data_IF_332526479782
#
_entry.id   IF_332526479782
#
_cell.length_a   1.000
_cell.length_b   1.000
_cell.length_c   1.000
_cell.angle_alpha   90.00
_cell.angle_beta   90.00
_cell.angle_gamma   90.00
#
_symmetry.space_group_name_H-M   'P 1'
#
loop_
_entity.id
_entity.type
_entity.pdbx_description
1 polymer ?
#
# COMPACT_ATOMS: atom_id res chain seq x y z
N UNK A 1 12.09 24.70 -3.13
CA UNK A 1 12.12 23.63 -4.19
C UNK A 1 10.64 22.79 -3.62
N UNK A 2 10.19 22.44 -5.37
CA UNK A 2 8.64 21.86 -5.22
C UNK A 2 9.15 20.68 -5.15
N UNK A 3 8.30 19.42 -4.43
CA UNK A 3 8.24 18.53 -4.10
C UNK A 3 8.24 17.26 -5.60
N UNK A 4 9.24 16.41 -5.67
CA UNK A 4 9.09 15.51 -6.98
C UNK A 4 8.08 14.63 -7.01
N UNK A 5 7.73 14.22 -6.01
CA UNK A 5 6.37 13.36 -6.01
C UNK A 5 5.20 14.06 -6.28
N UNK A 6 4.78 15.54 -5.77
CA UNK A 6 3.94 15.88 -5.72
C UNK A 6 3.77 16.85 -7.40
N UNK A 7 5.18 17.00 -7.67
CA UNK A 7 5.08 17.37 -9.14
C UNK A 7 4.59 16.45 -10.56
N UNK A 8 5.55 14.71 -9.94
CA UNK A 8 5.13 13.81 -11.09
C UNK A 8 4.23 13.04 -11.22
N UNK A 9 3.11 13.41 -10.19
CA UNK A 9 1.81 12.79 -10.27
C UNK A 9 0.54 14.01 -10.19
N UNK A 10 1.42 14.91 -10.30
CA UNK A 10 -0.37 16.12 -10.33
C UNK A 10 -1.07 16.31 -8.90
N UNK A 11 -0.21 15.77 -7.58
CA UNK A 11 -0.77 16.11 -6.69
C UNK A 11 -0.52 17.13 -5.37
N UNK A 12 -1.07 17.72 -4.64
CA UNK A 12 -1.46 18.65 -3.61
C UNK A 12 0.16 18.01 -2.29
N UNK A 13 -0.18 17.00 -1.71
CA UNK A 13 0.52 16.73 -0.93
C UNK A 13 1.44 15.52 -1.07
N UNK A 14 2.08 14.95 -0.73
CA UNK A 14 3.19 13.58 -1.11
C UNK A 14 2.47 12.43 -0.56
N UNK A 15 1.39 12.34 -0.44
CA UNK A 15 0.13 11.19 0.49
C UNK A 15 -0.29 10.44 -0.42
N UNK A 16 -0.02 9.10 -0.59
CA UNK A 16 -0.48 8.21 -1.63
C UNK A 16 -1.10 6.82 -0.93
N UNK A 17 -2.45 7.22 -1.15
CA UNK A 17 -3.31 5.73 -0.32
C UNK A 17 -2.90 4.42 -1.22
N UNK A 18 -1.99 3.45 -0.63
CA UNK A 18 -1.92 2.53 -0.81
C UNK A 18 -3.14 1.73 -2.10
N UNK A 19 -2.53 1.41 -2.67
CA UNK A 19 -3.48 0.26 -3.34
C UNK A 19 -3.90 -1.18 -2.73
N UNK A 20 -4.76 -1.35 -2.17
CA UNK A 20 -4.65 -2.59 -1.29
C UNK A 20 -5.96 -3.52 -1.77
N UNK A 21 -5.92 -4.83 -1.38
CA UNK A 21 -6.78 -5.87 -2.21
C UNK A 21 -7.77 -5.82 -0.68
N UNK A 22 -9.52 -5.73 -1.63
CA UNK A 22 -10.29 -5.32 -1.22
C UNK A 22 -11.03 -4.29 -0.59
N UNK A 23 -10.07 -3.84 -0.06
CA UNK A 23 -10.09 -1.99 0.66
C UNK A 23 -10.17 -0.95 -0.64
N UNK A 24 -9.24 -0.94 -1.91
CA UNK A 24 -9.31 0.34 -2.43
C UNK A 24 -9.75 0.03 -3.18
N UNK A 25 -11.45 0.73 -3.29
CA UNK A 25 -12.17 0.31 -4.36
C UNK A 25 -12.47 1.70 -4.81
N UNK A 26 -13.04 2.41 -5.80
CA UNK A 26 -13.38 4.25 -6.19
C UNK A 26 -13.41 5.01 -5.33
N UNK A 27 -14.61 4.47 -4.30
CA UNK A 27 -14.67 5.52 -3.60
C UNK A 27 -13.86 5.80 -2.47
N UNK A 28 -12.99 4.91 -2.03
CA UNK A 28 -11.24 5.24 -1.48
C UNK A 28 -10.38 6.47 -2.40
N UNK A 29 -10.60 5.75 -3.38
CA UNK A 29 -9.12 6.80 -4.67
C UNK A 29 -10.05 7.74 -4.87
N UNK A 30 -11.38 7.97 -5.29
CA UNK A 30 -11.79 9.39 -5.37
C UNK A 30 -11.61 10.46 -4.05
N UNK A 31 -11.78 9.67 -2.91
CA UNK A 31 -11.86 10.75 -1.62
C UNK A 31 -10.63 11.35 -1.74
N UNK A 32 -9.48 10.25 -1.99
CA UNK A 32 -8.42 10.90 -1.76
C UNK A 32 -7.82 11.57 -2.04
N UNK A 33 -7.82 11.58 -3.78
CA UNK A 33 -7.46 12.14 -5.17
C UNK A 33 -8.07 13.72 -4.70
N UNK A 34 -9.86 13.83 -4.62
CA UNK A 34 -10.28 15.15 -3.52
C UNK A 34 -9.67 15.54 -2.77
N UNK A 35 -8.92 14.87 -2.05
CA UNK A 35 -8.57 15.34 -0.58
C UNK A 35 -6.95 15.88 -1.20
N UNK A 36 -6.49 15.71 -2.21
CA UNK A 36 -5.36 16.41 -2.51
C UNK A 36 -4.00 15.60 -2.28
N UNK A 37 -3.97 14.35 -2.02
CA UNK A 37 -3.05 13.03 -2.23
C UNK A 37 -3.34 12.31 -3.45
N UNK A 38 -3.23 10.93 -3.56
CA UNK A 38 -2.98 10.29 -4.89
C UNK A 38 -4.04 8.84 -4.41
N UNK A 39 -4.73 8.77 -5.18
CA UNK A 39 -6.05 7.36 -4.63
C UNK A 39 -5.52 6.59 -5.47
N UNK A 40 -5.35 5.21 -5.12
CA UNK A 40 -5.22 4.39 -6.31
C UNK A 40 -5.73 3.05 -6.02
N UNK A 41 -6.87 2.49 -7.36
CA UNK A 41 -7.42 1.68 -7.22
C UNK A 41 -6.56 0.10 -6.95
N UNK A 42 -6.81 -0.82 -6.10
CA UNK A 42 -6.45 -1.96 -6.06
C UNK A 42 -6.72 -3.29 -6.47
N UNK A 43 -6.03 -3.26 -8.12
CA UNK A 43 -6.39 -4.55 -9.13
C UNK A 43 -6.19 -5.66 -8.85
N UNK A 44 -5.15 -6.05 -7.61
CA UNK A 44 -5.15 -7.80 -7.20
C UNK A 44 -6.22 -8.07 -6.61
N UNK A 45 -7.50 -7.37 -6.43
CA UNK A 45 -8.68 -7.95 -6.02
C UNK A 45 -9.71 -8.17 -7.13
N UNK A 46 -9.57 -7.68 -8.65
CA UNK A 46 -10.64 -6.97 -9.06
C UNK A 46 -10.06 -8.03 -10.15
N UNK A 47 -11.89 -8.50 -10.78
CA UNK A 47 -11.69 -9.14 -12.25
C UNK A 47 -11.42 -8.06 -13.53
N UNK A 48 -11.01 -7.79 -14.58
CA UNK A 48 -10.81 -7.30 -15.85
C UNK A 48 -11.78 -6.04 -15.87
N UNK A 49 -13.56 -6.62 -15.58
CA UNK A 49 -15.08 -5.89 -16.03
C UNK A 49 -15.25 -5.26 -14.45
N UNK A 50 -14.54 -5.60 -13.40
CA UNK A 50 -14.43 -4.53 -12.10
C UNK A 50 -13.63 -3.86 -12.62
N UNK A 51 -11.83 -4.23 -12.34
CA UNK A 51 -11.43 -2.42 -12.49
C UNK A 51 -12.01 -1.60 -13.69
N UNK A 52 -12.45 -2.06 -14.76
CA UNK A 52 -13.15 -1.17 -15.56
C UNK A 52 -14.33 -0.24 -15.15
N UNK A 53 -14.73 -1.03 -14.60
CA UNK A 53 -16.41 -0.65 -13.88
C UNK A 53 -15.54 0.43 -12.90
N UNK A 54 -14.57 0.30 -11.36
CA UNK A 54 -14.18 0.94 -10.73
C UNK A 54 -13.21 2.03 -11.27
N UNK A 55 -12.77 1.91 -12.48
CA UNK A 55 -12.05 3.20 -13.08
C UNK A 55 -13.21 4.11 -13.87
N UNK A 56 -13.83 4.07 -14.41
CA UNK A 56 -14.72 4.61 -14.89
C UNK A 56 -16.00 5.33 -13.72
N UNK A 57 -16.06 4.72 -12.28
CA UNK A 57 -16.42 5.32 -10.98
C UNK A 57 -16.05 6.18 -10.97
N UNK A 58 -14.33 5.95 -10.53
CA UNK A 58 -13.55 6.95 -10.19
C UNK A 58 -13.32 8.34 -10.86
N UNK A 59 -13.22 8.16 -12.28
CA UNK A 59 -13.50 9.22 -13.27
C UNK A 59 -14.27 10.03 -13.31
N UNK A 60 -15.55 9.46 -12.55
CA UNK A 60 -17.22 10.60 -12.03
C UNK A 60 -17.20 11.00 -11.52
N UNK A 61 -16.10 10.32 -10.15
CA UNK A 61 -16.34 10.83 -8.82
C UNK A 61 -14.99 12.02 -8.24
N UNK A 62 -14.52 12.09 -9.57
CA UNK A 62 -13.22 12.91 -9.55
C UNK A 62 -12.38 13.39 -10.49
N UNK A 63 -12.41 14.72 -10.34
CA UNK A 63 -11.13 15.24 -11.85
C UNK A 63 -9.56 15.28 -11.37
N UNK A 64 -9.56 15.10 -10.11
CA UNK A 64 -7.86 14.48 -9.95
C UNK A 64 -7.17 13.92 -10.22
N UNK A 65 -5.97 13.70 -10.24
CA UNK A 65 -5.46 12.38 -10.98
C UNK A 65 -5.74 11.42 -9.79
N UNK A 66 -5.87 10.04 -10.54
CA UNK A 66 -5.40 8.96 -9.48
C UNK A 66 -4.99 7.62 -10.47
N UNK A 67 -4.75 6.42 -9.36
CA UNK A 67 -3.63 5.64 -10.04
C UNK A 67 -4.15 4.53 -10.29
N UNK A 68 -3.67 3.36 -10.65
CA UNK A 68 -4.17 1.83 -10.41
C UNK A 68 -2.90 1.00 -9.93
N UNK A 69 -3.17 0.38 -8.73
CA UNK A 69 -1.90 -0.51 -8.35
C UNK A 69 -2.00 -2.06 -8.65
N UNK A 70 -1.48 -2.75 -9.42
CA UNK A 70 -1.49 -3.81 -10.08
C UNK A 70 -0.39 -4.89 -9.97
N UNK A 71 -0.44 -5.64 -9.53
CA UNK A 71 0.57 -6.68 -8.78
C UNK A 71 1.06 -7.45 -10.26
N UNK A 72 2.30 -7.66 -10.55
CA UNK A 72 2.34 -8.04 -11.59
C UNK A 72 2.17 -9.91 -12.00
N UNK A 73 2.44 -10.34 -10.82
CA UNK A 73 2.18 -12.02 -10.97
C UNK A 73 0.77 -12.36 -10.94
N UNK A 74 -0.09 -11.31 -11.13
CA UNK A 74 -2.09 -11.70 -11.67
C UNK A 74 -1.84 -12.01 -12.56
N UNK A 75 -2.89 -13.70 -12.84
CA UNK A 75 -3.20 -14.34 -13.86
C UNK A 75 -3.77 -13.92 -14.91
N UNK A 76 -4.24 -12.77 -15.01
CA UNK A 76 -4.73 -11.77 -16.09
C UNK A 76 -4.14 -10.12 -16.18
N UNK A 77 -2.97 -10.11 -15.79
CA UNK A 77 -1.78 -8.99 -15.97
C UNK A 77 -2.34 -8.51 -17.69
N UNK A 78 -2.30 -8.95 -18.32
CA UNK A 78 -2.18 -8.30 -20.24
C UNK A 78 -3.95 -7.71 -20.04
N UNK A 79 -5.11 -8.20 -19.50
CA UNK A 79 -6.04 -7.92 -19.71
C UNK A 79 -6.41 -6.40 -18.89
N UNK A 80 -5.95 -6.72 -18.03
CA UNK A 80 -5.59 -5.77 -16.54
C UNK A 80 -5.16 -4.31 -17.58
N UNK A 81 -4.08 -4.58 -18.12
CA UNK A 81 -3.07 -3.59 -18.87
C UNK A 81 -3.88 -2.86 -19.90
N UNK A 82 -4.26 -3.76 -20.73
CA UNK A 82 -5.13 -3.26 -21.24
C UNK A 82 -6.21 -2.20 -21.23
N UNK A 83 -7.15 -2.68 -20.10
CA UNK A 83 -8.17 -1.73 -19.61
C UNK A 83 -7.16 -0.67 -19.11
N UNK A 84 -6.41 -0.53 -18.46
CA UNK A 84 -5.83 0.70 -18.19
C UNK A 84 -5.45 1.77 -19.09
N UNK A 85 -4.66 0.73 -20.43
CA UNK A 85 -4.59 2.35 -21.60
C UNK A 85 -6.12 2.61 -22.18
N UNK A 86 -6.86 1.65 -22.13
CA UNK A 86 -8.09 2.04 -22.88
C UNK A 86 -8.92 3.23 -22.38
N UNK A 87 -9.10 2.67 -20.61
CA UNK A 87 -9.57 3.36 -19.82
C UNK A 87 -9.16 4.61 -19.71
N UNK A 88 -7.53 5.08 -20.41
CA UNK A 88 -6.85 6.16 -20.03
C UNK A 88 -6.51 6.83 -19.03
N UNK A 89 -6.44 5.79 -17.93
CA UNK A 89 -5.66 6.04 -16.99
C UNK A 89 -3.84 6.43 -17.16
N UNK A 90 -3.58 7.44 -16.20
CA UNK A 90 -2.08 8.25 -16.65
C UNK A 90 -1.11 7.54 -15.39
N UNK A 91 -1.71 7.06 -14.53
CA UNK A 91 -0.64 6.80 -13.23
C UNK A 91 -1.02 4.94 -13.07
N UNK A 92 0.01 4.35 -12.88
CA UNK A 92 0.34 2.85 -12.54
C UNK A 92 1.19 2.43 -11.39
N UNK A 93 0.97 2.16 -10.44
CA UNK A 93 1.56 1.47 -9.25
C UNK A 93 2.11 0.04 -9.59
N UNK A 94 2.97 -0.73 -9.66
CA UNK A 94 3.35 -1.95 -10.17
C UNK A 94 3.99 -2.75 -8.93
N UNK A 95 3.35 -3.91 -8.87
CA UNK A 95 4.12 -4.54 -7.47
C UNK A 95 4.38 -6.61 -7.68
N UNK A 96 5.44 -7.00 -6.70
CA UNK A 96 5.70 -8.31 -7.19
C UNK A 96 5.98 -8.87 -8.17
N UNK A 97 6.39 -8.47 -8.88
CA UNK A 97 7.37 -8.56 -10.21
C UNK A 97 8.68 -8.14 -10.78
N UNK A 98 8.51 -8.31 -12.06
CA UNK A 98 9.56 -7.46 -12.81
C UNK A 98 9.24 -6.32 -13.20
N UNK A 99 9.78 -4.99 -13.00
CA UNK A 99 9.44 -3.88 -13.28
C UNK A 99 9.90 -3.88 -14.87
N UNK A 100 10.85 -4.61 -15.11
CA UNK A 100 11.61 -4.84 -17.09
C UNK A 100 9.98 -5.16 -17.77
N UNK A 101 9.06 -5.72 -17.11
CA UNK A 101 8.15 -6.52 -18.06
C UNK A 101 6.77 -5.53 -19.03
N UNK A 102 6.77 -4.23 -18.27
CA UNK A 102 5.68 -3.06 -18.52
C UNK A 102 6.04 -2.30 -17.94
N UNK A 103 7.22 -1.52 -17.75
CA UNK A 103 7.65 -0.16 -17.09
C UNK A 103 7.68 0.23 -18.39
N UNK A 104 8.49 0.11 -20.15
CA UNK A 104 8.60 0.49 -21.08
C UNK A 104 7.59 1.00 -21.75
N UNK A 105 7.00 0.23 -21.55
CA UNK A 105 5.11 -0.04 -22.58
C UNK A 105 4.38 1.04 -22.15
N UNK A 106 4.57 0.85 -20.64
CA UNK A 106 3.14 2.22 -20.47
C UNK A 106 3.45 3.17 -20.65
N UNK A 107 5.07 3.35 -20.03
CA UNK A 107 5.70 4.86 -20.41
C UNK A 107 5.49 5.32 -21.59
N UNK A 108 5.59 4.61 -22.97
CA UNK A 108 5.40 4.78 -24.02
C UNK A 108 3.84 4.76 -24.34
N UNK A 109 2.62 4.49 -23.54
CA UNK A 109 1.38 5.04 -23.39
C UNK A 109 1.03 6.49 -22.75
N UNK A 110 2.04 6.75 -22.61
CA UNK A 110 1.67 8.26 -21.39
C UNK A 110 1.30 7.87 -19.91
N UNK A 111 1.90 6.81 -19.86
CA UNK A 111 1.54 6.47 -18.44
C UNK A 111 2.68 6.45 -17.08
N UNK A 112 2.72 7.62 -15.90
CA UNK A 112 3.79 7.40 -14.69
C UNK A 112 3.63 5.99 -13.76
N UNK A 113 5.14 5.22 -14.01
CA UNK A 113 4.89 3.96 -13.96
C UNK A 113 5.87 4.11 -12.58
N UNK A 114 5.43 3.78 -11.13
CA UNK A 114 6.02 3.21 -10.14
C UNK A 114 5.78 2.39 -9.46
N UNK A 115 7.23 1.54 -8.93
CA UNK A 115 7.10 0.50 -8.45
C UNK A 115 7.12 0.26 -7.11
N UNK A 116 6.56 -1.00 -6.27
CA UNK A 116 7.04 -0.77 -4.82
C UNK A 116 8.15 -2.55 -4.82
N UNK A 117 8.48 -1.90 -3.69
CA UNK A 117 10.04 -2.40 -3.89
C UNK A 117 10.35 -3.06 -1.75
N UNK A 118 11.08 -3.92 -1.52
CA UNK A 118 11.15 -4.46 -0.25
C UNK A 118 12.63 -4.36 0.10
N UNK A 119 14.14 -3.86 -0.95
CA UNK A 119 14.77 -4.24 -1.20
C UNK A 119 15.52 -3.47 -1.69
N UNK A 120 16.75 -2.60 -1.44
CA UNK A 120 17.48 -1.91 -1.84
C UNK A 120 18.10 -2.30 -3.30
N UNK A 121 18.32 -4.02 -2.93
CA UNK A 121 18.88 -4.84 -4.55
C UNK A 121 17.44 -4.40 -5.32
N UNK A 122 16.09 -4.53 -4.86
CA UNK A 122 15.18 -4.67 -5.62
C UNK A 122 14.83 -3.30 -6.32
N UNK A 123 15.23 -2.10 -6.01
CA UNK A 123 15.30 -0.51 -5.62
C UNK A 123 16.22 -0.50 -7.35
N UNK A 124 17.16 -0.84 -7.00
CA UNK A 124 18.13 -1.11 -8.57
C UNK A 124 17.47 -1.16 -9.18
N UNK A 125 16.84 -2.28 -9.35
CA UNK A 125 16.20 -3.16 -10.68
C UNK A 125 15.48 -2.13 -11.28
N UNK A 126 14.67 -1.30 -10.13
CA UNK A 126 13.74 -0.48 -11.05
C UNK A 126 14.58 0.71 -11.26
N UNK A 127 15.03 0.95 -10.97
CA UNK A 127 16.10 2.45 -11.44
C UNK A 127 16.53 1.81 -12.86
N UNK A 128 17.33 0.95 -12.95
CA UNK A 128 17.41 -0.05 -14.29
C UNK A 128 15.93 -0.19 -15.31
N UNK A 129 15.18 -0.37 -14.78
CA UNK A 129 14.17 -0.87 -15.55
C UNK A 129 13.27 0.94 -15.98
N UNK A 130 14.14 2.06 -15.50
CA UNK A 130 13.69 3.29 -16.00
C UNK A 130 12.29 3.74 -15.34
N UNK A 131 11.48 3.51 -13.88
CA UNK A 131 10.27 3.01 -13.64
C UNK A 131 10.69 4.96 -13.16
N UNK A 132 9.42 5.50 -12.63
CA UNK A 132 9.22 7.14 -12.64
C UNK A 132 9.12 7.41 -11.02
N UNK A 133 8.99 7.06 -10.25
CA UNK A 133 9.07 6.52 -8.67
C UNK A 133 9.20 5.09 -8.11
N UNK A 134 9.63 5.35 -7.21
CA UNK A 134 9.85 3.56 -6.48
C UNK A 134 9.28 4.33 -4.91
N UNK A 135 8.09 3.13 -4.70
CA UNK A 135 7.85 3.22 -3.57
C UNK A 135 9.06 1.97 -2.78
N UNK A 136 9.40 2.21 -1.87
CA UNK A 136 10.10 1.16 -0.75
C UNK A 136 9.32 0.88 0.61
N UNK A 137 8.85 -0.40 0.93
CA UNK A 137 7.71 -0.59 1.85
C UNK A 137 8.50 -1.54 2.90
N UNK A 138 8.51 -1.06 3.98
CA UNK A 138 9.04 -2.22 5.11
C UNK A 138 8.22 -2.70 5.37
N UNK A 139 8.30 -3.95 6.12
CA UNK A 139 7.76 -5.09 6.90
C UNK A 139 6.64 -5.16 8.24
N UNK A 140 6.94 -3.67 8.54
CA UNK A 140 5.79 -3.22 8.93
C UNK A 140 4.68 -3.16 8.04
N UNK A 141 4.46 -3.17 7.26
CA UNK A 141 2.85 -3.23 5.96
C UNK A 141 1.83 -4.55 6.65
N UNK A 142 0.85 -4.34 5.68
CA UNK A 142 -0.32 -5.32 5.82
C UNK A 142 -0.56 -6.11 4.98
N UNK A 143 -0.73 -7.28 5.15
CA UNK A 143 -0.08 -7.95 3.36
C UNK A 143 0.84 -9.19 3.50
N UNK A 144 1.54 -8.88 1.89
CA UNK A 144 2.04 -9.50 1.57
C UNK A 144 3.41 -8.72 1.70
N UNK A 145 4.87 -9.40 2.08
CA UNK A 145 5.78 -8.82 2.85
C UNK A 145 7.13 -9.09 1.95
N UNK A 146 8.25 -8.27 2.20
CA UNK A 146 9.73 -8.79 1.54
C UNK A 146 9.64 -9.48 2.22
N UNK A 147 10.97 -10.99 1.77
CA UNK A 147 11.55 -12.02 2.54
C UNK A 147 12.70 -11.30 3.89
N UNK A 148 13.22 -9.92 3.50
CA UNK A 148 14.26 -9.69 3.98
C UNK A 148 14.11 -9.09 5.91
N UNK A 149 12.27 -8.37 5.76
CA UNK A 149 12.21 -8.16 7.01
C UNK A 149 12.25 -6.69 7.56
N UNK A 150 12.99 -6.11 6.62
CA UNK A 150 13.67 -4.98 6.30
C UNK A 150 12.64 -4.03 6.92
N UNK A 151 12.91 -3.31 8.46
CA UNK A 151 11.54 -2.19 8.70
C UNK A 151 12.25 -0.97 7.96
N UNK A 152 10.85 0.14 7.91
CA UNK A 152 11.19 0.98 7.01
C UNK A 152 12.01 2.24 7.51
N UNK A 153 12.39 1.89 9.06
CA UNK A 153 13.52 2.71 9.28
C UNK A 153 14.96 2.55 8.78
N UNK A 154 15.12 1.38 8.41
CA UNK A 154 16.05 0.89 7.82
C UNK A 154 16.36 1.04 6.49
N UNK A 155 15.13 0.48 5.99
CA UNK A 155 14.87 0.31 4.45
C UNK A 155 15.00 1.30 3.51
N UNK A 156 14.37 2.57 4.15
CA UNK A 156 14.19 4.07 3.23
C UNK A 156 15.82 4.81 2.69
N UNK A 157 16.73 5.07 3.99
CA UNK A 157 18.24 5.51 4.32
C UNK A 157 18.69 4.53 2.89
N UNK A 158 18.37 3.19 3.04
CA UNK A 158 19.15 2.00 1.72
C UNK A 158 19.12 2.02 0.82
N UNK A 159 17.45 2.36 0.32
CA UNK A 159 17.24 2.72 -0.89
C UNK A 159 17.32 4.14 -1.18
N UNK A 160 17.70 4.72 -0.79
CA UNK A 160 17.93 6.25 -1.01
C UNK A 160 19.26 6.60 -1.59
N UNK A 161 20.58 5.62 -1.08
CA UNK A 161 21.30 5.68 -1.65
C UNK A 161 21.73 4.77 -2.42
N UNK A 162 21.15 4.22 -3.28
CA UNK A 162 21.08 3.28 -4.93
C UNK A 162 20.14 4.14 -5.50
N UNK A 163 19.79 5.09 -5.14
CA UNK A 163 18.24 5.55 -6.45
C UNK A 163 18.23 7.21 -6.49
N UNK A 164 18.13 7.69 -7.64
CA UNK A 164 17.93 8.87 -7.93
C UNK A 164 16.70 9.44 -8.47
N UNK A 165 15.78 8.30 -8.59
CA UNK A 165 14.06 9.14 -8.92
C UNK A 165 13.68 8.82 -7.57
N UNK A 166 12.71 9.41 -7.61
CA UNK A 166 11.84 9.92 -6.36
C UNK A 166 11.28 8.83 -5.38
N UNK A 167 11.42 8.75 -4.27
CA UNK A 167 11.72 7.95 -3.97
C UNK A 167 10.25 8.37 -2.85
N UNK A 168 9.39 7.18 -2.15
CA UNK A 168 8.55 6.99 -1.77
C UNK A 168 8.60 5.67 -0.73
N UNK A 169 8.15 6.52 0.66
CA UNK A 169 8.46 5.29 1.97
C UNK A 169 7.19 4.89 1.84
N UNK A 170 6.82 3.78 2.85
CA UNK A 170 5.82 2.82 2.91
C UNK A 170 6.05 1.50 3.92
N UNK A 171 5.23 1.60 4.39
CA UNK A 171 5.19 0.52 5.95
C UNK A 171 5.40 1.39 7.30
N UNK A 172 4.54 0.68 8.12
CA UNK A 172 4.29 1.45 9.59
C UNK A 172 3.80 2.88 9.62
N UNK A 173 3.70 3.98 8.49
CA UNK A 173 3.25 5.11 8.68
C UNK A 173 1.83 5.34 8.52
N UNK A 174 1.36 6.36 9.74
CA UNK A 174 -0.25 6.30 10.14
C UNK A 174 -0.26 7.68 10.67
N UNK A 175 0.54 8.88 10.54
CA UNK A 175 0.69 10.19 10.69
C UNK A 175 1.49 10.95 10.40
N UNK A 176 1.18 12.27 10.71
CA UNK A 176 2.07 13.52 10.20
C UNK A 176 3.86 13.23 10.89
N UNK A 177 3.45 12.98 12.26
CA UNK A 177 4.80 12.72 12.34
C UNK A 177 5.65 11.20 11.98
N UNK A 178 4.95 10.69 11.61
CA UNK A 178 5.48 9.30 10.58
C UNK A 178 6.08 9.94 9.00
N UNK A 179 5.46 10.71 8.58
CA UNK A 179 5.57 11.54 7.01
C UNK A 179 6.63 11.96 7.67
N UNK A 180 6.84 13.18 8.43
CA UNK A 180 8.37 13.87 8.70
C UNK A 180 9.33 12.56 9.17
N UNK A 181 9.08 11.69 9.79
CA UNK A 181 10.53 10.59 10.08
C UNK A 181 10.79 10.29 8.68
N UNK A 182 9.94 9.86 7.40
CA UNK A 182 10.05 9.46 6.40
C UNK A 182 10.91 10.29 5.87
N UNK A 183 10.48 11.83 5.39
CA UNK A 183 11.17 12.47 4.83
C UNK A 183 12.64 12.69 5.61
N UNK A 184 12.54 12.83 6.75
CA UNK A 184 14.32 12.98 7.54
C UNK A 184 14.93 11.64 6.97
N UNK A 185 14.52 10.55 6.43
CA UNK A 185 15.11 9.54 6.24
C UNK A 185 15.60 9.55 4.80
N UNK A 186 14.72 10.71 3.91
CA UNK A 186 15.52 10.61 2.58
C UNK A 186 14.12 9.97 1.83
N UNK A 187 12.80 10.04 2.25
CA UNK A 187 11.73 9.93 1.35
C UNK A 187 11.51 11.32 0.84
N UNK A 188 10.33 11.34 -0.20
CA UNK A 188 9.91 12.73 -0.73
C UNK A 188 8.00 12.78 -0.93
N UNK A 189 7.90 11.29 -0.37
CA UNK A 189 6.44 11.09 -0.43
C UNK A 189 6.57 10.02 0.59
N UNK A 190 4.92 9.42 0.99
CA UNK A 190 4.49 8.47 1.83
C UNK A 190 3.08 7.65 1.22
N UNK A 191 3.41 6.46 0.94
CA UNK A 191 2.57 5.59 0.97
C UNK A 191 1.94 4.55 1.79
N UNK A 192 0.38 5.13 2.45
CA UNK A 192 -0.22 4.36 3.86
C UNK A 192 -1.50 3.40 3.29
N UNK A 193 -1.23 2.17 3.38
CA UNK A 193 -2.10 1.23 3.84
C UNK A 193 -3.29 0.95 4.76
N UNK A 194 -2.49 1.02 5.55
CA UNK A 194 -3.55 0.41 7.32
C UNK A 194 -4.44 2.08 7.78
N UNK A 195 -3.59 2.92 7.29
CA UNK A 195 -4.69 4.47 7.63
C UNK A 195 -6.03 4.12 6.77
N UNK A 196 -5.36 4.66 5.68
CA UNK A 196 -7.03 4.49 4.75
C UNK A 196 -7.46 3.28 4.14
N UNK A 197 -7.21 1.96 5.01
CA UNK A 197 -8.17 0.87 4.71
C UNK A 197 -9.00 0.77 6.29
N UNK A 198 -8.90 1.55 7.09
CA UNK A 198 -9.72 2.02 8.26
C UNK A 198 -10.07 3.92 8.01
N UNK A 199 -10.57 4.35 6.83
CA UNK A 199 -11.55 5.04 6.47
C UNK A 199 -13.28 4.79 6.39
N UNK A 200 -14.15 5.49 5.98
CA UNK A 200 -15.43 5.20 5.98
C UNK A 200 -15.96 5.27 4.35
N UNK A 201 -15.03 5.61 3.16
CA UNK A 201 -14.83 5.23 2.41
C UNK A 201 -14.29 3.94 1.41
N UNK A 202 -13.62 2.84 2.57
CA UNK A 202 -12.93 1.89 2.73
C UNK A 202 -13.83 0.54 1.86
N UNK A 203 -13.35 -0.08 0.99
CA UNK A 203 -14.60 -1.22 0.61
C UNK A 203 -14.04 -2.41 1.72
N UNK A 204 -13.37 -1.82 2.67
CA UNK A 204 -13.19 -3.21 3.76
C UNK A 204 -14.33 -3.18 4.32
N UNK A 205 -15.02 -4.52 4.93
CA UNK A 205 -15.85 -4.53 5.59
C UNK A 205 -15.92 -3.78 7.05
N UNK A 206 -17.04 -3.44 7.47
CA UNK A 206 -17.11 -3.08 9.05
C UNK A 206 -16.90 -3.89 10.55
N UNK A 207 -16.52 -5.24 10.14
CA UNK A 207 -16.69 -6.00 11.37
C UNK A 207 -14.76 -6.40 11.06
N UNK A 208 -14.07 -6.03 9.56
CA UNK A 208 -12.72 -6.00 9.91
C UNK A 208 -12.36 -4.79 10.65
N UNK A 209 -12.80 -3.33 9.79
CA UNK A 209 -12.34 -2.21 10.67
C UNK A 209 -12.51 -2.02 12.12
N UNK A 210 -13.62 -2.87 12.87
CA UNK A 210 -14.14 -2.65 14.33
C UNK A 210 -13.03 -3.46 14.63
N UNK A 211 -12.81 -4.52 14.03
CA UNK A 211 -11.26 -5.63 14.90
C UNK A 211 -10.32 -4.52 14.68
N UNK A 212 -9.72 -4.30 13.21
CA UNK A 212 -8.78 -3.41 13.59
C UNK A 212 -8.30 -2.26 14.46
N UNK A 213 -9.64 -1.49 14.71
CA UNK A 213 -9.38 -0.44 15.51
C UNK A 213 -9.19 -0.85 16.92
N UNK A 214 -9.59 -2.10 17.23
CA UNK A 214 -9.04 -2.90 18.93
C UNK A 214 -7.85 -3.44 19.20
N UNK A 215 -6.93 -3.40 18.43
CA UNK A 215 -5.76 -3.82 17.84
C UNK A 215 -4.71 -3.48 19.18
N UNK A 216 -4.09 -4.20 19.58
CA UNK A 216 -2.81 -3.66 20.47
C UNK A 216 -1.67 -3.93 19.76
N UNK A 217 -0.27 -3.54 20.41
CA UNK A 217 0.91 -4.00 19.95
C UNK A 217 0.89 -5.28 19.88
N UNK A 218 1.97 -6.10 19.13
CA UNK A 218 1.56 -7.49 18.71
C UNK A 218 0.94 -8.22 18.32
N UNK A 219 -1.02 -7.70 18.06
CA UNK A 219 -1.68 -8.32 17.87
C UNK A 219 -1.52 -8.64 16.43
N UNK A 220 -0.48 -8.30 15.51
CA UNK A 220 -0.08 -8.63 13.86
C UNK A 220 0.88 -9.01 14.00
N UNK A 221 1.03 -10.74 13.32
CA UNK A 221 2.76 -11.38 13.04
C UNK A 221 2.46 -11.35 11.36
N UNK A 222 3.79 -11.62 11.30
CA UNK A 222 4.29 -12.31 9.62
C UNK A 222 4.56 -13.41 9.75
N UNK A 223 3.27 -14.37 8.88
CA UNK A 223 3.80 -15.51 8.95
C UNK A 223 3.60 -16.36 7.40
N UNK A 224 3.31 -17.55 6.93
CA UNK A 224 3.46 -18.22 6.06
C UNK A 224 4.84 -17.45 5.27
N UNK A 225 6.02 -17.43 5.50
CA UNK A 225 7.41 -17.14 5.38
C UNK A 225 8.19 -17.74 4.41
N UNK A 226 7.91 -19.09 4.71
CA UNK A 226 8.64 -20.33 3.47
C UNK A 226 7.68 -20.42 2.35
N UNK A 227 6.69 -20.02 2.16
CA UNK A 227 5.26 -19.46 0.71
C UNK A 227 5.47 -18.10 0.55
N UNK A 228 4.80 -16.90 1.47
CA UNK A 228 4.66 -15.62 0.64
C UNK A 228 4.56 -15.14 1.99
N UNK A 229 5.52 -14.29 2.43
CA UNK A 229 5.61 -13.67 3.83
C UNK A 229 4.21 -12.36 3.76
N UNK A 230 3.03 -12.83 4.88
CA UNK A 230 2.31 -11.94 5.13
C UNK A 230 1.73 -11.49 5.89
N UNK A 231 1.67 -10.59 6.46
CA UNK A 231 1.02 -10.12 8.18
C UNK A 231 -0.32 -9.80 7.82
N UNK A 232 -0.60 -10.99 9.27
CA UNK A 232 -1.92 -11.02 9.57
C UNK A 232 -2.32 -10.60 11.25
N UNK A 233 -3.16 -10.56 11.33
CA UNK A 233 -4.08 -10.14 12.41
C UNK A 233 -4.25 -11.41 13.15
N UNK A 234 -3.99 -11.98 14.83
CA UNK A 234 -3.78 -13.21 15.22
C UNK A 234 -5.50 -13.81 15.42
N UNK A 235 -5.93 -14.44 14.46
CA UNK A 235 -7.31 -14.89 14.77
C UNK A 235 -7.34 -16.38 14.41
N UNK A 236 -8.34 -17.09 14.49
CA UNK A 236 -8.27 -18.53 14.42
C UNK A 236 -7.63 -19.15 12.74
N UNK A 237 -7.83 -18.67 12.15
CA UNK A 237 -6.88 -19.00 10.80
C UNK A 237 -5.59 -18.65 11.00
N UNK A 238 -5.22 -17.33 11.42
CA UNK A 238 -3.37 -17.00 11.57
C UNK A 238 -2.81 -18.54 12.68
N UNK A 239 -3.72 -18.99 13.69
CA UNK A 239 -3.69 -19.99 14.92
C UNK A 239 -3.32 -21.20 14.07
N UNK A 240 -3.96 -21.63 13.12
CA UNK A 240 -4.12 -22.92 12.15
C UNK A 240 -2.72 -23.06 11.70
N UNK A 241 -2.23 -21.87 10.84
CA UNK A 241 -1.11 -21.60 9.72
C UNK A 241 -0.01 -21.59 10.79
N UNK A 242 0.12 -21.01 12.37
CA UNK A 242 1.28 -21.05 13.53
C UNK A 242 1.47 -22.06 13.47
N UNK A 243 0.02 -23.16 13.47
CA UNK A 243 0.23 -24.64 14.30
C UNK A 243 1.23 -25.48 13.22
N UNK A 244 0.59 -25.10 11.97
CA UNK A 244 0.93 -26.00 11.11
C UNK A 244 2.88 -25.67 10.24
N UNK A 245 3.07 -23.99 10.69
CA UNK A 245 4.45 -23.82 11.04
C UNK A 245 5.54 -24.30 11.73
N UNK A 246 4.98 -24.44 12.87
CA UNK A 246 4.94 -25.35 14.25
C UNK A 246 5.54 -26.88 13.88
N UNK A 247 4.78 -27.42 13.14
CA UNK A 247 4.99 -28.95 12.88
C UNK A 247 5.72 -29.10 11.59
N UNK A 248 6.48 -28.36 10.68
CA UNK A 248 7.35 -28.39 9.53
C UNK A 248 6.60 -28.31 8.33
N UNK A 249 5.25 -28.32 8.07
CA UNK A 249 4.54 -27.83 6.85
C UNK A 249 5.55 -27.32 5.83
N UNK A 250 5.31 -27.95 4.42
CA UNK A 250 5.48 -27.40 3.72
C UNK A 250 5.14 -26.30 2.89
N UNK A 251 5.48 -25.50 2.13
CA UNK A 251 4.76 -24.45 1.10
C UNK A 251 3.93 -24.70 0.68
N UNK A 252 3.77 -25.83 0.14
CA UNK A 252 2.76 -26.51 -0.62
C UNK A 252 1.70 -26.93 0.16
N UNK A 253 1.77 -27.63 1.63
CA UNK A 253 0.85 -27.41 2.83
C UNK A 253 0.25 -26.40 3.36
N UNK A 254 1.08 -24.96 3.74
CA UNK A 254 0.68 -23.91 3.85
C UNK A 254 -0.04 -23.32 2.59
N UNK A 255 0.09 -23.87 1.47
CA UNK A 255 -0.52 -22.66 0.26
C UNK A 255 -1.87 -23.50 0.11
N UNK A 256 -2.24 -25.15 0.30
CA UNK A 256 -3.14 -25.71 0.89
C UNK A 256 -4.30 -25.04 1.66
N UNK A 257 -3.68 -25.06 2.68
CA UNK A 257 -4.04 -24.44 4.32
C UNK A 257 -5.25 -23.00 3.77
N UNK A 258 -4.10 -22.43 3.11
CA UNK A 258 -4.78 -20.76 2.56
C UNK A 258 -5.53 -21.02 1.82
N UNK A 259 -5.61 -21.93 0.57
CA UNK A 259 -6.77 -22.03 0.03
C UNK A 259 -6.96 -20.69 -0.66
N UNK A 260 -8.12 -20.52 -1.54
CA UNK A 260 -8.86 -19.47 -2.32
C UNK A 260 -9.49 -18.64 -1.65
N UNK A 261 -9.24 -16.76 -1.57
CA UNK A 261 -10.27 -16.38 -1.37
C UNK A 261 -10.36 -15.85 0.01
N UNK A 262 -9.11 -16.38 0.71
CA UNK A 262 -9.54 -15.99 2.35
C UNK A 262 -9.49 -14.73 2.61
N UNK A 263 -8.71 -13.87 1.94
CA UNK A 263 -8.28 -12.31 2.18
C UNK A 263 -9.79 -11.40 1.58
N UNK A 264 -10.31 -12.25 0.56
CA UNK A 264 -12.07 -11.74 0.75
C UNK A 264 -12.77 -11.95 1.46
N UNK A 265 -12.95 -13.18 2.67
CA UNK A 265 -13.75 -13.46 3.40
C UNK A 265 -13.68 -12.72 4.52
N UNK A 266 -12.03 -12.43 4.96
CA UNK A 266 -11.99 -11.81 6.16
C UNK A 266 -12.25 -10.16 5.92
N UNK A 267 -11.52 -9.63 4.64
CA UNK A 267 -11.72 -8.33 4.84
C UNK A 267 -12.98 -7.79 4.00
N UNK A 268 -13.34 -8.71 2.98
CA UNK A 268 -14.78 -7.79 2.32
C UNK A 268 -15.75 -8.23 2.97
N UNK A 269 -16.11 -9.93 3.24
CA UNK A 269 -17.10 -10.39 3.73
C UNK A 269 -17.28 -10.44 5.41
N UNK A 270 -16.27 -10.21 5.71
CA UNK A 270 -16.19 -9.91 7.55
C UNK A 270 -16.11 -11.01 8.29
N UNK A 271 -15.78 -11.75 7.71
CA UNK A 271 -15.37 -13.05 9.10
C UNK A 271 -14.04 -13.07 9.26
N UNK A 272 -14.23 -12.70 11.02
CA UNK A 272 -13.34 -12.51 11.40
C UNK A 272 -12.48 -13.92 11.91
N UNK A 273 -12.78 -14.73 11.95
CA UNK A 273 -12.86 -16.38 12.60
C UNK A 273 -11.53 -16.60 11.19
N UNK A 274 -12.37 -17.31 9.70
CA UNK A 274 -11.84 -17.91 9.22
C UNK A 274 -10.93 -17.40 7.91
N UNK A 275 -11.15 -15.90 7.87
CA UNK A 275 -10.52 -14.76 6.89
C UNK A 275 -9.57 -14.67 7.04
N UNK A 276 -8.39 -14.18 6.19
CA UNK A 276 -7.04 -13.66 6.33
C UNK A 276 -7.32 -12.26 6.32
N UNK A 277 -6.96 -12.11 7.53
CA UNK A 277 -7.18 -10.40 8.06
C UNK A 277 -6.02 -9.61 8.03
N UNK A 278 -5.75 -9.16 7.12
CA UNK A 278 -4.14 -8.42 6.15
C UNK A 278 -4.15 -6.96 6.87
N UNK A 279 -3.36 -6.88 7.90
CA UNK A 279 -3.53 -5.40 7.91
C UNK A 279 -1.84 -4.86 9.02
N UNK A 280 -1.53 -3.63 8.44
CA UNK A 280 -0.16 -3.24 8.95
C UNK A 280 -0.03 -3.07 10.45
N UNK A 281 1.08 -3.39 11.35
CA UNK A 281 1.98 -2.61 12.58
C UNK A 281 1.26 -1.80 13.38
N UNK A 282 0.81 -0.53 12.86
CA UNK A 282 0.47 0.34 12.83
C UNK A 282 -0.94 0.82 12.87
N UNK A 283 -1.43 -0.20 12.80
CA UNK A 283 -2.71 -0.23 13.04
C UNK A 283 -3.87 -0.05 14.42
N UNK A 284 -2.44 -0.66 15.41
CA UNK A 284 -2.17 -0.20 17.04
C UNK A 284 -2.43 1.09 17.63
N UNK A 285 -1.98 1.73 16.48
CA UNK A 285 -2.48 3.01 17.18
C UNK A 285 -3.65 3.83 16.75
N UNK A 286 -4.43 3.65 15.62
CA UNK A 286 -5.37 3.77 15.30
C UNK A 286 -6.96 3.42 16.37
N UNK A 287 -7.92 4.31 16.16
CA UNK A 287 -9.18 3.83 17.64
C UNK A 287 -10.27 4.53 16.91
N UNK A 288 -10.69 5.18 16.20
CA UNK A 288 -11.56 5.70 15.75
C UNK A 288 -11.58 5.64 13.79
N UNK A 289 -12.75 4.79 13.45
CA UNK A 289 -12.91 5.27 12.01
C UNK A 289 -13.27 6.52 11.59
N UNK A 290 -12.86 7.10 10.40
CA UNK A 290 -12.52 8.69 10.36
C UNK A 290 -13.00 8.24 8.79
N UNK A 291 -13.28 9.79 7.92
CA UNK A 291 -13.65 9.68 6.53
C UNK A 291 -12.46 10.55 6.21
N UNK A 292 -11.87 9.94 4.62
CA UNK A 292 -10.63 10.40 4.36
C UNK A 292 -10.03 11.80 4.25
N UNK A 293 -11.46 12.85 4.29
CA UNK A 293 -11.31 14.28 4.15
C UNK A 293 -10.70 14.08 5.91
N UNK A 294 -10.99 13.85 6.70
CA UNK A 294 -10.56 13.99 8.85
C UNK A 294 -9.40 13.67 8.62
N UNK A 295 -9.10 12.18 8.19
CA UNK A 295 -7.83 11.71 7.74
C UNK A 295 -6.75 12.65 6.89
N UNK A 296 -6.97 13.16 6.03
CA UNK A 296 -6.11 13.76 5.15
C UNK A 296 -5.77 15.38 5.82
N UNK A 297 -7.10 16.26 6.34
CA UNK A 297 -6.57 16.87 7.67
C UNK A 297 -5.69 16.79 8.93
N UNK A 298 -6.06 15.53 9.31
CA UNK A 298 -5.20 15.47 10.90
C UNK A 298 -3.99 14.88 10.15
N UNK A 299 -3.29 14.32 9.10
CA UNK A 299 -2.09 13.97 8.62
C UNK A 299 -1.81 15.20 7.93
N UNK A 300 -2.20 16.33 7.80
CA UNK A 300 -1.35 17.50 7.47
C UNK A 300 -0.82 18.46 8.54
N UNK A 301 -2.39 18.19 9.59
CA UNK A 301 -1.93 19.57 10.80
C UNK A 301 -0.90 18.80 11.35
N UNK A 302 -0.48 17.56 11.88
CA UNK A 302 0.07 16.87 12.79
C UNK A 302 1.89 16.88 11.76
N UNK A 303 1.85 16.83 10.71
CA UNK A 303 3.34 17.04 10.04
C UNK A 303 3.38 18.22 10.44
N UNK A 304 2.50 19.39 10.12
CA UNK A 304 2.96 21.08 10.14
C UNK A 304 3.85 21.23 11.79
N UNK A 305 2.79 20.26 12.45
CA UNK A 305 2.69 20.95 14.22
C UNK A 305 4.00 19.94 14.43
N UNK A 306 4.60 18.51 14.30
CA UNK A 306 5.55 17.88 14.39
C UNK A 306 7.03 19.01 13.53
N UNK A 307 6.62 19.52 12.15
CA UNK A 307 7.94 20.15 11.50
C UNK A 307 8.21 21.57 12.47
N UNK A 308 7.17 22.09 12.90
CA UNK A 308 7.57 23.21 14.17
C UNK A 308 8.33 23.04 15.36
N UNK A 309 7.41 22.02 16.06
CA UNK A 309 8.13 21.41 17.27
C UNK A 309 9.56 21.27 17.19
N UNK A 310 10.36 20.41 15.53
CA UNK A 310 11.78 20.05 15.59
C UNK A 310 12.33 21.22 15.22
N UNK A 311 11.93 22.19 14.61
CA UNK A 311 12.58 23.13 14.41
C UNK A 311 12.83 24.55 15.55
N UNK A 312 11.70 23.90 16.62
CA UNK A 312 12.10 24.64 17.88
C UNK A 312 12.98 23.64 18.80
N UNK A 313 13.39 23.18 18.81
CA UNK A 313 14.45 22.41 18.91
C UNK A 313 15.98 22.61 18.45
N UNK A 314 16.20 23.97 18.90
CA UNK A 314 17.63 24.15 18.79
C UNK A 314 18.97 23.70 19.38
N UNK A 315 18.98 22.99 20.18
CA UNK A 315 19.82 22.17 21.23
C UNK A 315 20.45 21.04 20.95
N UNK A 316 21.02 20.46 19.40
CA UNK A 316 21.87 19.28 19.96
C UNK A 316 23.02 19.61 19.29
#
# INVERSE_FOLDING_TARGET
>A
MQNRVCHLFGIRYPIIQGGMVWCSGWRLASAVSNAGGLGLLGAGSMHPETLREHIRKCKAATDQPFGVNVPLMYPEIETLMEIIQEEGVKIVFTSAGNPKTWTSKLQQAGIKVAHVVSSSRFAMKCEEAGVDAIVAEGFEAGGHNGREETTTFCLIPAVKKVCSVPLIAAGGIVSGEGILAAEALGAEGVQMGTRFALTEESSAHFNFKDRCLRLNEGDTLLTLKQFSPTRLIKNDFYKLIEEAEQKGASADELKALLGKGRAKKGIFEGDLYEGELEIGQAASQLRQLQTVDEVMKELVEDYRTALRQMQDRQNW
#
